data_IF_394371506684
#
_entry.id   IF_394371506684
#
_cell.length_a   1.000
_cell.length_b   1.000
_cell.length_c   1.000
_cell.angle_alpha   90.00
_cell.angle_beta   90.00
_cell.angle_gamma   90.00
#
_symmetry.space_group_name_H-M   'P 1'
#
loop_
_entity.id
_entity.type
_entity.pdbx_description
1 polymer ?
#
# COMPACT_ATOMS: atom_id res chain seq x y z
N UNK A 1 24.23 22.97 -63.43
CA UNK A 1 23.72 24.34 -62.26
C UNK A 1 22.12 23.83 -61.92
N UNK A 2 21.28 24.01 -60.70
CA UNK A 2 21.71 24.19 -59.62
C UNK A 2 21.29 22.61 -58.66
N UNK A 3 21.91 22.52 -57.57
CA UNK A 3 21.92 23.03 -55.96
C UNK A 3 20.58 22.72 -55.42
N UNK A 4 20.53 22.20 -54.35
CA UNK A 4 21.04 22.08 -52.70
C UNK A 4 20.45 21.06 -51.85
N UNK A 5 21.40 20.98 -50.80
CA UNK A 5 20.82 20.71 -49.56
C UNK A 5 20.46 19.02 -48.97
N UNK A 6 20.71 18.35 -47.97
CA UNK A 6 21.48 18.65 -47.05
C UNK A 6 21.71 17.46 -46.28
N UNK A 7 22.84 16.50 -45.23
CA UNK A 7 23.81 16.35 -44.31
C UNK A 7 22.69 15.32 -43.53
N UNK A 8 23.13 14.21 -43.85
CA UNK A 8 23.39 13.57 -42.45
C UNK A 8 21.93 12.88 -41.28
N UNK A 9 21.96 11.29 -41.58
CA UNK A 9 22.54 10.39 -39.91
C UNK A 9 21.85 10.56 -39.07
N UNK A 10 20.20 9.47 -38.59
CA UNK A 10 20.64 9.54 -37.59
C UNK A 10 19.15 8.43 -37.38
N UNK A 11 19.37 6.91 -37.36
CA UNK A 11 18.34 6.11 -36.24
C UNK A 11 17.09 6.45 -35.85
N UNK A 12 15.77 5.83 -36.37
CA UNK A 12 15.27 4.69 -34.99
C UNK A 12 14.74 3.49 -36.47
N UNK A 13 14.71 2.22 -36.60
CA UNK A 13 13.88 1.15 -36.78
C UNK A 13 12.53 1.00 -36.14
N UNK A 14 11.45 1.16 -37.00
CA UNK A 14 10.13 0.53 -36.55
C UNK A 14 9.65 -0.55 -37.02
N UNK A 15 8.91 -1.61 -36.63
CA UNK A 15 8.06 -1.83 -35.73
C UNK A 15 7.60 -3.47 -35.46
N UNK A 16 7.43 -3.83 -34.42
CA UNK A 16 6.70 -5.09 -34.05
C UNK A 16 7.34 -6.12 -33.99
N UNK A 17 7.44 -7.34 -33.01
CA UNK A 17 6.48 -8.21 -32.43
C UNK A 17 6.86 -9.20 -31.26
N UNK A 18 6.22 -10.07 -30.67
CA UNK A 18 6.51 -10.92 -29.28
C UNK A 18 6.72 -10.57 -28.48
N UNK A 19 6.30 -10.71 -27.16
CA UNK A 19 4.76 -11.35 -27.00
C UNK A 19 5.16 -12.37 -25.51
N UNK A 20 4.96 -11.74 -24.54
CA UNK A 20 4.02 -12.92 -23.38
C UNK A 20 3.06 -12.15 -22.56
N UNK A 21 2.14 -11.79 -22.18
CA UNK A 21 0.78 -11.74 -21.79
C UNK A 21 1.10 -11.87 -19.96
N UNK A 22 1.09 -10.35 -19.54
CA UNK A 22 0.35 -10.01 -18.56
C UNK A 22 0.09 -8.83 -18.17
N UNK A 23 -0.55 -8.30 -19.18
CA UNK A 23 -1.32 -6.81 -18.23
C UNK A 23 -2.92 -7.08 -18.64
N UNK A 24 -3.73 -7.72 -17.13
CA UNK A 24 -4.41 -7.32 -16.73
C UNK A 24 -4.55 -6.84 -15.42
N UNK A 25 -3.82 -5.84 -15.08
CA UNK A 25 -3.39 -4.83 -14.13
C UNK A 25 -4.88 -3.93 -14.50
N UNK A 26 -6.17 -4.18 -14.34
CA UNK A 26 -7.04 -2.73 -14.53
C UNK A 26 -5.84 -1.23 -14.29
N UNK A 27 -6.34 -0.57 -14.95
CA UNK A 27 -5.60 0.92 -15.34
C UNK A 27 -6.28 1.53 -13.76
N UNK A 28 -5.82 1.59 -12.92
CA UNK A 28 -6.28 2.92 -11.76
C UNK A 28 -6.23 4.28 -12.55
N UNK A 29 -7.51 4.65 -12.01
CA UNK A 29 -7.05 6.11 -13.13
C UNK A 29 -6.13 6.70 -12.24
N UNK A 30 -5.51 7.25 -13.05
CA UNK A 30 -3.85 8.22 -12.37
C UNK A 30 -4.81 9.66 -12.07
N UNK A 31 -4.72 9.14 -10.50
CA UNK A 31 -5.61 10.83 -9.80
C UNK A 31 -4.84 11.81 -10.02
N UNK A 32 -5.24 12.97 -10.71
CA UNK A 32 -4.84 13.99 -11.07
C UNK A 32 -4.19 14.62 -9.92
N UNK A 33 -2.99 15.26 -10.12
CA UNK A 33 -1.98 16.16 -9.22
C UNK A 33 -2.66 17.01 -8.12
N UNK A 34 -4.01 17.14 -8.78
CA UNK A 34 -5.33 18.22 -7.96
C UNK A 34 -5.36 18.07 -6.33
N UNK A 35 -5.33 16.51 -6.00
CA UNK A 35 -5.85 15.80 -4.98
C UNK A 35 -4.67 16.09 -3.84
N UNK A 36 -3.78 17.21 -3.95
CA UNK A 36 -3.10 17.61 -3.27
C UNK A 36 -3.63 18.50 -1.85
N UNK A 37 -4.68 18.88 -1.77
CA UNK A 37 -5.37 19.40 -0.50
C UNK A 37 -5.39 17.87 -0.04
N UNK A 38 -5.01 17.97 1.74
CA UNK A 38 -4.98 16.88 2.49
C UNK A 38 -6.83 16.90 2.57
N UNK A 39 -7.39 16.03 1.83
CA UNK A 39 -8.83 15.27 2.08
C UNK A 39 -8.95 15.08 3.65
N UNK A 40 -8.97 15.60 4.74
CA UNK A 40 -8.97 14.88 5.87
C UNK A 40 -10.49 13.87 6.06
N UNK A 41 -12.00 13.98 5.27
CA UNK A 41 -12.78 13.39 4.76
C UNK A 41 -12.56 12.40 3.52
N UNK A 42 -13.26 11.45 3.34
CA UNK A 42 -13.87 10.74 2.73
C UNK A 42 -14.97 11.20 1.76
N UNK A 43 -14.53 11.08 0.32
CA UNK A 43 -15.71 12.06 -0.57
C UNK A 43 -16.46 10.58 -1.43
N UNK A 44 -17.67 10.57 -1.27
CA UNK A 44 -18.54 9.56 -2.37
C UNK A 44 -18.46 10.86 -3.99
N UNK A 45 -17.86 9.57 -5.63
CA UNK A 45 -17.45 10.38 -6.41
C UNK A 45 -18.21 9.36 -7.18
N UNK A 46 -19.08 9.81 -7.67
CA UNK A 46 -19.90 9.45 -9.01
C UNK A 46 -18.94 9.17 -10.05
N UNK A 47 -18.97 7.76 -10.73
CA UNK A 47 -18.11 8.25 -12.29
C UNK A 47 -18.90 6.75 -12.76
N UNK A 48 -18.60 6.84 -13.82
CA UNK A 48 -19.36 6.13 -15.62
C UNK A 48 -19.66 4.90 -14.65
N UNK A 49 -19.17 4.10 -14.38
CA UNK A 49 -18.75 2.91 -13.31
C UNK A 49 -19.39 2.79 -12.16
N UNK A 50 -20.06 4.02 -11.53
CA UNK A 50 -20.98 3.54 -10.36
C UNK A 50 -20.35 4.84 -9.00
N UNK A 51 -20.64 4.69 -7.90
CA UNK A 51 -20.61 5.64 -6.66
C UNK A 51 -18.35 4.87 -6.34
N UNK A 52 -17.31 6.11 -6.21
CA UNK A 52 -16.31 5.13 -5.51
C UNK A 52 -16.45 6.08 -4.28
N UNK A 53 -15.62 5.68 -3.32
CA UNK A 53 -15.30 6.29 -2.18
C UNK A 53 -13.36 6.66 -2.07
N UNK A 54 -13.59 7.97 -2.40
CA UNK A 54 -12.22 8.70 -2.32
C UNK A 54 -12.04 9.09 -1.16
N UNK A 55 -10.29 8.74 -0.65
CA UNK A 55 -9.56 9.47 0.62
C UNK A 55 -8.39 9.22 0.26
N UNK A 56 -7.58 10.05 0.92
CA UNK A 56 -6.51 10.80 0.89
C UNK A 56 -5.81 11.25 2.38
N UNK A 57 -5.44 9.94 2.96
CA UNK A 57 -4.69 11.12 4.32
C UNK A 57 -4.23 9.29 5.22
N UNK A 58 -3.53 10.11 6.65
CA UNK A 58 -3.45 9.27 7.53
C UNK A 58 -4.13 8.93 8.60
N UNK A 59 -5.39 9.54 8.41
CA UNK A 59 -6.53 9.16 9.63
C UNK A 59 -7.11 8.54 9.34
N UNK A 60 -7.61 8.38 7.48
CA UNK A 60 -8.78 7.54 7.31
C UNK A 60 -8.43 5.93 7.69
N UNK A 61 -9.89 5.30 8.21
CA UNK A 61 -9.83 4.09 8.52
C UNK A 61 -9.02 2.91 8.13
N UNK A 62 -9.26 3.25 6.90
CA UNK A 62 -8.74 2.48 5.26
C UNK A 62 -7.42 2.70 5.02
N UNK A 63 -6.78 3.82 5.63
CA UNK A 63 -5.57 3.91 5.30
C UNK A 63 -3.94 3.14 6.09
N UNK A 64 -3.15 2.41 5.29
CA UNK A 64 -2.25 1.61 5.84
C UNK A 64 -1.87 2.53 6.45
N UNK A 65 -1.58 3.82 6.47
CA UNK A 65 -0.69 4.54 7.44
C UNK A 65 -1.39 5.27 9.18
N UNK A 66 -2.54 4.71 9.39
CA UNK A 66 -3.42 4.90 10.21
C UNK A 66 -2.98 4.64 11.56
N UNK A 67 -2.27 5.08 12.23
CA UNK A 67 -1.41 4.98 13.89
C UNK A 67 -3.11 4.61 14.57
N UNK A 68 -3.84 5.00 14.54
CA UNK A 68 -5.08 4.78 15.43
C UNK A 68 -6.00 3.51 15.48
N UNK A 69 -5.83 2.92 14.33
CA UNK A 69 -6.04 1.43 14.26
C UNK A 69 -4.88 0.35 14.73
N UNK A 70 -5.45 0.01 16.29
CA UNK A 70 -4.89 -0.76 16.69
C UNK A 70 -5.52 -2.20 16.39
N UNK A 71 -4.63 -3.22 16.20
CA UNK A 71 -5.36 -4.52 15.99
C UNK A 71 -4.21 -5.57 16.50
N UNK A 72 -4.80 -7.20 16.04
CA UNK A 72 -3.89 -8.29 17.36
C UNK A 72 -3.82 -9.22 15.78
N UNK A 73 -2.68 -9.53 15.37
CA UNK A 73 -1.94 -10.78 15.12
C UNK A 73 -1.09 -11.90 15.41
N UNK A 74 -1.15 -13.12 16.06
CA UNK A 74 -0.52 -13.80 16.32
C UNK A 74 0.24 -13.67 17.79
N UNK A 75 -0.80 -12.97 18.99
CA UNK A 75 -0.43 -12.30 19.65
C UNK A 75 0.22 -11.61 19.79
N UNK A 76 0.40 -10.54 18.63
CA UNK A 76 1.20 -9.57 18.81
C UNK A 76 0.57 -8.35 18.15
N UNK A 77 0.42 -6.74 18.84
CA UNK A 77 -0.63 -5.43 18.75
C UNK A 77 0.55 -4.85 17.95
N UNK A 78 -0.35 -4.80 16.65
CA UNK A 78 0.41 -3.60 16.23
C UNK A 78 -0.77 -2.45 16.16
N UNK A 79 0.04 -1.36 16.00
CA UNK A 79 -0.76 0.22 15.45
C UNK A 79 -0.85 0.38 14.48
N UNK A 80 -0.70 0.24 13.09
CA UNK A 80 -0.48 0.40 12.15
C UNK A 80 -0.70 -1.30 11.13
N UNK A 81 -1.24 -0.56 9.64
CA UNK A 81 -0.95 -1.64 9.45
C UNK A 81 0.93 -1.82 8.13
N UNK A 82 1.02 -0.32 7.85
CA UNK A 82 2.96 -0.61 7.78
C UNK A 82 3.42 -1.10 8.86
N UNK A 83 3.60 -0.64 10.12
CA UNK A 83 4.18 -1.74 11.17
C UNK A 83 4.16 -3.20 10.61
N UNK A 84 3.13 -3.54 10.99
CA UNK A 84 2.95 -5.16 10.92
C UNK A 84 3.48 -5.68 9.80
N UNK A 85 3.27 -4.84 8.22
CA UNK A 85 3.85 -4.78 7.18
C UNK A 85 5.24 -5.05 7.03
N UNK A 86 5.80 -3.97 7.32
CA UNK A 86 7.76 -3.86 7.60
C UNK A 86 8.46 -4.85 8.70
N UNK A 87 7.28 -5.13 9.75
CA UNK A 87 7.73 -6.41 10.72
C UNK A 87 8.19 -7.59 9.61
N UNK A 88 7.09 -8.30 9.02
CA UNK A 88 6.99 -9.22 8.06
C UNK A 88 7.20 -9.33 7.31
N UNK A 89 7.92 -7.82 6.99
CA UNK A 89 9.11 -7.82 5.97
C UNK A 89 10.47 -8.38 6.27
N UNK A 90 11.15 -7.84 7.64
CA UNK A 90 11.79 -7.89 8.58
C UNK A 90 12.02 -9.50 8.95
N UNK A 91 11.10 -9.72 9.49
CA UNK A 91 11.03 -11.49 9.68
C UNK A 91 11.36 -12.55 8.56
N UNK A 92 10.66 -11.73 6.90
CA UNK A 92 11.11 -12.49 5.69
C UNK A 92 12.37 -12.57 5.47
N UNK A 93 13.51 -11.61 5.67
CA UNK A 93 14.52 -10.89 5.15
C UNK A 93 15.27 -11.89 6.47
N UNK A 94 15.22 -11.82 7.35
CA UNK A 94 15.32 -13.09 8.67
C UNK A 94 16.30 -11.57 9.72
N UNK A 95 15.75 -10.58 9.47
CA UNK A 95 16.12 -8.81 10.02
C UNK A 95 15.73 -8.90 11.19
N UNK A 96 15.91 -10.07 12.56
CA UNK A 96 15.08 -9.76 13.30
C UNK A 96 15.63 -8.44 14.35
N UNK A 97 16.73 -8.10 14.27
CA UNK A 97 17.17 -6.84 14.92
C UNK A 97 16.14 -5.43 14.65
N UNK A 98 15.62 -5.43 13.25
CA UNK A 98 14.92 -4.14 13.20
C UNK A 98 13.29 -4.82 13.25
N UNK A 99 12.73 -5.98 13.34
CA UNK A 99 11.54 -6.87 13.84
C UNK A 99 11.51 -6.27 14.94
N UNK A 100 12.29 -6.64 15.97
CA UNK A 100 12.65 -5.95 17.86
C UNK A 100 12.12 -4.48 17.27
N UNK A 101 12.87 -4.02 16.62
CA UNK A 101 12.80 -2.08 16.69
C UNK A 101 11.47 -2.01 16.66
N UNK A 102 10.26 -2.62 15.14
CA UNK A 102 9.48 -1.68 15.03
C UNK A 102 8.71 -2.69 16.51
N UNK A 103 8.78 -3.57 16.97
CA UNK A 103 7.81 -3.80 18.27
C UNK A 103 8.35 -2.68 19.60
N UNK A 104 9.67 -2.84 19.76
CA UNK A 104 9.42 -1.89 21.18
C UNK A 104 9.48 -0.12 20.95
N UNK A 105 10.05 0.05 19.81
CA UNK A 105 10.02 1.65 19.38
C UNK A 105 8.65 1.98 18.97
N UNK A 106 7.61 2.41 19.80
CA UNK A 106 6.31 2.66 19.53
C UNK A 106 5.91 4.33 19.00
N UNK A 107 7.22 4.97 18.95
CA UNK A 107 7.32 5.99 18.63
C UNK A 107 7.64 6.63 16.93
N UNK A 108 7.77 4.86 16.19
CA UNK A 108 8.33 4.86 14.82
C UNK A 108 6.94 5.77 14.33
N UNK A 109 7.24 6.59 13.35
CA UNK A 109 5.51 6.95 12.55
C UNK A 109 5.63 6.42 11.09
N UNK A 110 4.87 5.55 10.40
CA UNK A 110 4.38 4.95 9.66
C UNK A 110 5.45 5.49 8.11
N UNK A 111 5.96 6.66 8.34
CA UNK A 111 7.11 6.76 7.32
C UNK A 111 8.68 6.57 7.23
N UNK A 112 8.64 6.64 8.94
CA UNK A 112 10.38 6.25 9.22
C UNK A 112 10.28 4.77 9.11
N UNK A 113 9.28 3.51 9.48
CA UNK A 113 8.87 2.08 9.17
C UNK A 113 9.08 1.66 7.81
N UNK A 114 8.60 2.63 6.96
CA UNK A 114 8.42 2.33 5.67
C UNK A 114 9.91 2.86 4.98
N UNK A 115 10.50 3.83 5.51
CA UNK A 115 12.05 4.03 4.96
C UNK A 115 12.70 2.93 5.73
N UNK A 116 12.88 2.65 6.89
CA UNK A 116 13.42 0.93 7.08
C UNK A 116 13.45 -0.12 6.52
N UNK A 117 12.42 -0.19 6.01
CA UNK A 117 11.71 -1.57 5.02
C UNK A 117 12.39 -1.21 3.81
N UNK A 118 13.43 -0.13 3.58
CA UNK A 118 13.90 -0.03 2.02
C UNK A 118 14.99 -0.69 2.56
N UNK A 119 15.24 -2.39 2.36
CA UNK A 119 16.42 -3.08 2.75
C UNK A 119 16.67 -2.82 0.99
N UNK A 120 18.14 -2.55 0.91
CA UNK A 120 19.22 -2.48 -0.49
C UNK A 120 18.89 -3.76 -0.96
N UNK A 121 19.43 -3.79 -2.78
CA UNK A 121 18.96 -4.80 -3.41
C UNK A 121 18.54 -5.97 -2.72
N UNK A 122 17.96 -6.48 -2.44
CA UNK A 122 17.55 -8.18 -2.47
C UNK A 122 17.49 -8.78 -3.46
N UNK A 123 18.12 -9.55 -3.54
CA UNK A 123 18.37 -11.13 -4.75
C UNK A 123 17.08 -11.34 -5.37
N UNK A 124 16.92 -11.30 -6.73
CA UNK A 124 15.79 -10.72 -7.44
C UNK A 124 14.89 -12.16 -6.99
N UNK A 125 14.91 -13.27 -6.55
CA UNK A 125 14.23 -14.31 -6.42
C UNK A 125 13.85 -13.72 -4.74
N UNK A 126 14.02 -13.67 -4.30
CA UNK A 126 13.06 -12.93 -2.65
C UNK A 126 12.46 -11.64 -2.93
N UNK A 127 13.19 -10.84 -4.35
CA UNK A 127 11.65 -9.57 -4.20
C UNK A 127 10.66 -10.38 -5.01
N UNK A 128 10.93 -11.49 -5.62
CA UNK A 128 9.54 -12.32 -6.14
C UNK A 128 8.92 -12.62 -5.49
N UNK A 129 9.15 -13.65 -4.14
CA UNK A 129 7.94 -14.36 -3.28
C UNK A 129 7.97 -13.13 -2.35
N UNK A 130 8.63 -11.92 -1.87
CA UNK A 130 8.14 -11.05 -1.43
C UNK A 130 6.84 -10.24 -2.03
N UNK A 131 6.83 -9.87 -3.59
CA UNK A 131 5.99 -9.29 -4.22
C UNK A 131 4.58 -10.21 -4.12
N UNK A 132 4.92 -11.56 -4.10
CA UNK A 132 3.82 -12.47 -4.23
C UNK A 132 3.05 -12.73 -3.21
N UNK A 133 3.74 -12.17 -1.50
CA UNK A 133 2.99 -12.68 -0.17
C UNK A 133 3.13 -10.87 0.54
N UNK A 134 3.05 -9.94 -0.37
CA UNK A 134 2.57 -8.32 0.14
C UNK A 134 1.15 -8.96 0.34
N UNK A 135 0.44 -9.21 -0.57
CA UNK A 135 -0.69 -9.22 -0.32
C UNK A 135 -1.45 -9.69 0.39
N UNK A 136 -0.99 -10.91 0.91
CA UNK A 136 -1.54 -11.91 2.03
C UNK A 136 -1.94 -11.23 3.32
N UNK A 137 -0.19 -10.75 3.26
CA UNK A 137 -0.06 -9.36 4.44
C UNK A 137 -1.22 -8.57 4.85
N UNK A 138 -1.02 -7.70 3.66
CA UNK A 138 -1.97 -6.66 3.65
C UNK A 138 -3.65 -7.16 4.01
N UNK A 139 -4.03 -8.14 3.18
CA UNK A 139 -5.35 -8.91 3.83
C UNK A 139 -5.33 -9.68 4.99
N UNK A 140 -4.53 -9.83 5.42
CA UNK A 140 -4.58 -10.53 6.93
C UNK A 140 -4.55 -9.43 7.96
N UNK A 141 -3.78 -8.22 7.99
CA UNK A 141 -3.96 -7.12 8.30
C UNK A 141 -5.34 -6.51 8.28
N UNK A 142 -5.53 -5.83 7.10
CA UNK A 142 -7.01 -5.59 6.86
C UNK A 142 -8.25 -6.45 7.69
N UNK A 143 -8.23 -7.82 7.16
CA UNK A 143 -8.99 -8.88 8.36
C UNK A 143 -9.34 -8.54 9.66
N UNK A 144 -8.49 -8.39 10.06
CA UNK A 144 -7.80 -7.96 11.72
C UNK A 144 -8.62 -6.60 12.24
N UNK A 145 -8.44 -5.60 11.48
CA UNK A 145 -8.93 -4.49 11.98
C UNK A 145 -10.66 -4.77 11.52
N UNK A 146 -10.69 -5.20 10.65
CA UNK A 146 -12.22 -5.56 10.32
C UNK A 146 -13.09 -6.17 11.59
N UNK A 147 -12.55 -7.13 11.83
CA UNK A 147 -12.90 -7.86 13.19
C UNK A 147 -13.13 -7.30 14.02
N UNK A 148 -12.12 -6.37 14.72
CA UNK A 148 -12.49 -5.53 15.82
C UNK A 148 -13.16 -4.52 15.62
N UNK A 149 -13.76 -4.06 14.52
CA UNK A 149 -14.41 -3.16 14.24
C UNK A 149 -15.88 -3.52 14.17
N UNK A 150 -15.95 -4.78 13.40
CA UNK A 150 -17.43 -5.01 13.57
C UNK A 150 -17.55 -5.68 15.57
N UNK A 151 -17.01 -6.37 16.29
CA UNK A 151 -16.81 -6.65 17.26
C UNK A 151 -17.04 -5.51 18.52
N UNK A 152 -16.48 -4.11 18.16
CA UNK A 152 -16.92 -3.46 18.75
C UNK A 152 -18.14 -2.34 18.50
N UNK A 153 -18.57 -2.32 17.66
CA UNK A 153 -19.81 -1.71 17.23
C UNK A 153 -20.69 -2.96 17.71
N UNK A 154 -20.92 -4.17 17.60
CA UNK A 154 -21.93 -4.96 18.63
C UNK A 154 -22.08 -4.84 19.67
N UNK A 155 -20.70 -5.24 20.61
CA UNK A 155 -20.78 -4.31 21.60
C UNK A 155 -21.31 -2.80 22.29
N UNK A 156 -20.99 -2.06 21.37
CA UNK A 156 -21.63 -0.46 21.86
C UNK A 156 -23.38 -0.54 21.50
N UNK A 157 -24.22 -1.78 20.55
CA UNK A 157 -25.17 -1.68 20.20
C UNK A 157 -25.87 -2.43 21.33
N UNK A 158 -25.74 -3.91 21.74
CA UNK A 158 -25.75 -4.57 22.88
C UNK A 158 -26.15 -3.61 24.39
N UNK A 159 -24.74 -3.17 24.63
CA UNK A 159 -25.24 -1.86 25.89
C UNK A 159 -26.12 -0.82 25.53
N UNK A 160 -26.77 -0.37 24.56
CA UNK A 160 -27.40 0.64 24.27
C UNK A 160 -28.84 -0.08 24.12
N UNK A 161 -28.89 -1.34 24.17
CA UNK A 161 -30.11 -2.01 23.95
C UNK A 161 -30.55 -2.88 25.25
N UNK A 162 -29.79 -2.57 26.40
CA UNK A 162 -29.88 -3.24 27.86
C UNK A 162 -29.76 -1.81 28.58
N UNK A 163 -29.71 -0.47 27.92
CA UNK A 163 -29.53 0.68 28.65
C UNK A 163 -31.13 0.97 29.00
#
# INVERSE_FOLDING_TARGET
MPSTSSHSINSIKNPYTSGSDHRNLEIFPRIPAFYREVQTEPKIVSTDKGECLAFFGKYFLFSNFNQEVKFKIRNIWFDCVERYYTYEKAMFINNRELANKLLIDINLTPSEMKRLAKFGNLPWLKQKEWRSAKYSIIEEAVRAIIQIQVLLSTQIKLMLLSS
#
